data_IF_104055524421
#
_entry.id   IF_104055524421
#
_cell.length_a   1.000
_cell.length_b   1.000
_cell.length_c   1.000
_cell.angle_alpha   90.00
_cell.angle_beta   90.00
_cell.angle_gamma   90.00
#
_symmetry.space_group_name_H-M   'P 1'
#
loop_
_entity.id
_entity.type
_entity.pdbx_description
1 polymer ?
#
# COMPACT_ATOMS: atom_id res chain seq x y z
N UNK A 1 5.36 17.76 21.20
CA UNK A 1 5.79 18.03 20.46
C UNK A 1 4.96 18.78 19.16
N UNK A 2 3.35 18.92 19.81
CA UNK A 2 2.46 19.79 19.17
C UNK A 2 2.71 21.29 18.72
N UNK A 3 2.46 21.33 17.47
CA UNK A 3 2.79 22.56 17.10
C UNK A 3 4.59 22.91 16.91
N UNK A 4 5.40 21.75 16.85
CA UNK A 4 7.06 21.67 16.88
C UNK A 4 7.52 20.51 15.94
N UNK A 5 7.24 20.35 14.66
CA UNK A 5 7.20 19.38 13.65
C UNK A 5 8.54 18.92 13.09
N UNK A 6 9.41 20.12 13.20
CA UNK A 6 10.95 20.07 13.41
C UNK A 6 11.92 19.31 14.52
N UNK A 7 10.80 19.89 15.59
CA UNK A 7 12.02 19.53 16.91
C UNK A 7 11.62 17.48 16.53
N UNK A 8 10.24 17.62 16.42
CA UNK A 8 10.14 16.45 16.47
C UNK A 8 10.80 15.43 15.08
N UNK A 9 10.93 15.80 13.76
CA UNK A 9 11.70 15.03 13.30
C UNK A 9 12.95 14.96 13.82
N UNK A 10 13.65 15.90 14.57
CA UNK A 10 15.28 15.88 15.10
C UNK A 10 15.02 14.79 15.93
N UNK A 11 14.29 14.33 16.51
CA UNK A 11 14.17 13.70 18.12
C UNK A 11 13.62 12.33 17.27
N UNK A 12 13.08 12.23 16.15
CA UNK A 12 12.73 10.88 15.51
C UNK A 12 14.01 10.42 14.57
N UNK A 13 15.24 11.77 14.11
CA UNK A 13 16.66 11.31 14.15
C UNK A 13 17.57 10.81 15.05
N UNK A 14 17.99 11.28 15.95
CA UNK A 14 18.94 11.21 17.04
C UNK A 14 18.09 10.37 18.21
N UNK A 15 16.96 10.18 18.24
CA UNK A 15 16.60 8.90 19.52
C UNK A 15 15.79 7.65 18.99
N UNK A 16 14.91 7.69 17.86
CA UNK A 16 14.33 7.08 17.33
C UNK A 16 14.89 6.30 16.43
N UNK A 17 15.36 6.39 15.20
CA UNK A 17 15.84 5.61 14.37
C UNK A 17 17.01 5.05 14.32
N UNK A 18 17.94 5.42 15.13
CA UNK A 18 19.16 4.62 15.21
C UNK A 18 19.27 3.44 16.06
N UNK A 19 18.13 3.45 17.39
CA UNK A 19 17.97 2.12 18.37
C UNK A 19 17.21 0.86 17.49
N UNK A 20 16.22 1.72 16.69
CA UNK A 20 15.54 0.78 15.42
C UNK A 20 16.48 0.03 14.23
N UNK A 21 17.15 0.75 13.91
CA UNK A 21 18.12 -0.28 13.03
C UNK A 21 19.07 -0.86 13.82
N UNK A 22 20.03 -0.31 15.37
CA UNK A 22 20.61 -1.12 15.54
C UNK A 22 20.17 -2.68 16.37
N UNK A 23 18.82 -2.80 16.52
CA UNK A 23 18.00 -3.94 17.15
C UNK A 23 17.22 -4.50 16.05
N UNK A 24 17.13 -4.03 14.63
CA UNK A 24 16.87 -4.71 13.40
C UNK A 24 15.10 -4.79 14.03
N UNK A 25 14.25 -3.57 14.33
CA UNK A 25 13.11 -4.00 14.59
C UNK A 25 12.50 -3.10 13.34
N UNK A 26 12.78 -2.20 12.34
CA UNK A 26 11.82 -2.09 11.43
C UNK A 26 12.67 -2.27 9.79
N UNK A 27 12.06 -2.13 8.76
CA UNK A 27 13.13 -2.35 7.65
C UNK A 27 13.08 -1.11 6.73
N UNK A 28 11.29 -0.44 6.99
CA UNK A 28 11.22 0.59 6.81
C UNK A 28 11.15 2.03 7.23
N UNK A 29 10.80 2.95 6.90
CA UNK A 29 10.65 4.35 7.38
C UNK A 29 9.19 4.94 6.33
N UNK A 30 8.79 5.35 7.15
CA UNK A 30 6.88 6.13 7.00
C UNK A 30 7.02 7.44 7.40
N UNK A 31 6.05 8.35 6.46
CA UNK A 31 6.02 9.44 6.93
C UNK A 31 4.57 9.93 6.03
N UNK A 32 3.57 10.40 7.21
CA UNK A 32 2.73 11.24 6.75
C UNK A 32 2.76 12.38 6.19
N UNK A 33 3.16 12.54 5.08
CA UNK A 33 3.43 14.10 4.01
C UNK A 33 2.44 14.62 3.98
N UNK A 34 2.06 15.61 4.39
CA UNK A 34 0.40 16.06 4.28
C UNK A 34 0.39 17.73 4.46
N UNK A 35 -0.55 18.26 4.46
CA UNK A 35 -0.72 19.40 5.15
C UNK A 35 -1.33 19.62 6.61
N UNK A 36 -0.76 20.53 7.40
CA UNK A 36 -0.27 20.49 8.41
C UNK A 36 -0.60 19.36 9.48
N UNK A 37 0.99 18.26 8.72
CA UNK A 37 1.15 16.78 9.19
C UNK A 37 2.87 17.72 9.11
N UNK A 38 3.18 16.94 8.79
CA UNK A 38 4.78 17.29 7.46
C UNK A 38 5.05 17.59 6.32
N UNK A 39 5.69 18.67 6.17
CA UNK A 39 6.10 19.10 4.83
C UNK A 39 6.68 18.70 4.29
N UNK A 40 7.00 18.49 2.77
CA UNK A 40 7.74 17.88 1.92
C UNK A 40 9.37 17.82 2.65
N UNK A 41 9.69 19.30 2.68
CA UNK A 41 10.73 19.66 3.14
C UNK A 41 11.62 18.86 4.84
N UNK A 42 10.09 18.43 5.50
CA UNK A 42 10.70 17.67 6.57
C UNK A 42 10.97 16.20 6.65
N UNK A 43 9.56 15.71 5.87
CA UNK A 43 9.73 14.15 5.18
C UNK A 43 11.29 13.59 4.28
N UNK A 44 11.26 14.91 3.83
CA UNK A 44 12.71 14.40 2.84
C UNK A 44 14.31 14.50 3.69
N UNK A 45 14.15 15.34 5.08
CA UNK A 45 14.90 15.58 6.23
C UNK A 45 15.09 14.25 6.79
N UNK A 46 13.62 13.91 7.05
CA UNK A 46 13.68 12.04 7.89
C UNK A 46 14.41 11.37 6.92
N UNK A 47 13.41 10.97 5.56
CA UNK A 47 14.05 10.30 4.89
C UNK A 47 15.31 9.96 4.32
N UNK A 48 16.15 10.96 3.76
CA UNK A 48 17.65 10.64 4.07
C UNK A 48 18.29 10.35 4.91
N UNK A 49 18.10 10.62 6.11
CA UNK A 49 18.30 9.80 7.53
C UNK A 49 18.02 8.33 7.86
N UNK A 50 16.89 8.14 7.40
CA UNK A 50 16.33 6.94 6.97
C UNK A 50 17.36 5.99 6.13
N UNK A 51 17.42 6.64 5.12
CA UNK A 51 18.35 6.01 4.34
C UNK A 51 19.77 5.87 4.47
N UNK A 52 20.54 6.80 4.93
CA UNK A 52 21.60 6.78 5.21
C UNK A 52 21.98 5.40 6.48
N UNK A 53 20.81 4.87 7.23
CA UNK A 53 20.92 4.13 7.97
C UNK A 53 20.75 2.27 7.46
N UNK A 54 20.13 2.42 5.99
CA UNK A 54 19.95 1.26 5.42
C UNK A 54 18.24 1.12 5.81
N UNK A 55 17.38 1.72 6.45
CA UNK A 55 16.07 1.58 6.03
C UNK A 55 15.46 2.00 4.46
N UNK A 56 14.40 1.39 4.48
CA UNK A 56 13.87 1.69 3.29
C UNK A 56 12.58 2.60 3.46
N UNK A 57 12.36 3.33 1.90
CA UNK A 57 11.07 4.28 2.50
C UNK A 57 9.41 3.72 2.07
N UNK A 58 8.73 4.28 2.50
CA UNK A 58 7.15 4.46 2.54
C UNK A 58 6.52 5.74 2.87
N UNK A 59 5.68 6.15 2.03
CA UNK A 59 4.96 7.30 2.52
C UNK A 59 3.46 7.53 2.03
N UNK A 60 3.16 8.12 2.82
CA UNK A 60 1.65 8.66 2.73
C UNK A 60 1.72 10.22 2.45
N UNK A 61 0.79 10.34 1.07
CA UNK A 61 0.84 11.04 -0.22
C UNK A 61 0.05 11.70 -0.79
N UNK A 62 0.06 13.17 -0.55
CA UNK A 62 -1.51 13.70 -1.40
C UNK A 62 -2.44 13.13 -1.40
N UNK A 63 -2.95 12.70 0.11
CA UNK A 63 -4.21 12.21 0.62
C UNK A 63 -4.88 13.72 0.47
N UNK A 64 -5.11 14.51 1.22
CA UNK A 64 -5.84 15.65 1.29
C UNK A 64 -5.81 16.80 0.19
N UNK A 65 -4.46 17.00 0.25
CA UNK A 65 -4.17 18.36 -0.91
C UNK A 65 -2.75 17.61 -1.42
N UNK A 66 -2.75 18.14 -3.09
CA UNK A 66 -1.99 18.10 -3.62
C UNK A 66 -0.36 18.65 -3.03
N UNK A 67 0.45 17.81 -2.17
CA UNK A 67 1.79 19.18 -1.91
C UNK A 67 2.66 18.39 -2.37
N UNK A 68 3.11 17.18 -2.90
CA UNK A 68 4.26 17.23 -3.80
C UNK A 68 5.11 15.61 -2.96
N UNK A 69 4.05 15.12 -2.28
CA UNK A 69 4.52 13.55 -1.99
C UNK A 69 5.37 12.55 -2.77
N UNK A 70 3.74 12.83 -3.85
CA UNK A 70 4.65 11.48 -4.60
C UNK A 70 5.80 11.75 -5.41
N UNK A 71 6.01 13.28 -5.71
CA UNK A 71 7.19 13.65 -6.69
C UNK A 71 8.50 13.03 -5.60
N UNK A 72 8.04 13.58 -4.33
CA UNK A 72 9.11 13.01 -3.40
C UNK A 72 9.60 11.29 -3.38
N UNK A 73 8.34 10.63 -3.13
CA UNK A 73 8.51 9.76 -3.04
C UNK A 73 9.46 8.90 -4.51
N UNK A 74 9.03 9.48 -5.55
CA UNK A 74 10.13 8.92 -6.79
C UNK A 74 11.26 9.27 -6.57
N UNK A 75 11.83 10.82 -6.36
CA UNK A 75 12.93 11.42 -5.97
C UNK A 75 13.89 10.46 -5.21
N UNK A 76 13.33 10.13 -4.04
CA UNK A 76 14.02 9.29 -3.19
C UNK A 76 13.86 8.04 -3.43
N UNK A 77 13.77 7.26 -4.14
CA UNK A 77 13.37 5.22 -4.45
C UNK A 77 12.15 4.95 -3.26
N UNK A 78 11.93 5.72 -3.03
CA UNK A 78 10.60 5.35 -2.04
C UNK A 78 10.07 3.60 -2.74
N UNK A 79 10.12 2.99 -1.87
CA UNK A 79 9.02 1.46 -2.29
C UNK A 79 7.92 1.74 -3.02
N UNK A 80 7.19 2.58 -2.00
CA UNK A 80 5.65 2.87 -2.12
C UNK A 80 5.12 4.00 -2.11
N UNK A 81 4.26 4.51 -2.46
CA UNK A 81 3.45 5.55 -2.43
C UNK A 81 2.00 5.57 -1.93
N UNK A 82 1.13 5.51 -0.84
CA UNK A 82 0.17 5.52 -0.48
C UNK A 82 -0.78 6.30 -0.53
N UNK A 83 -2.23 6.58 -0.46
CA UNK A 83 -3.22 7.05 -0.95
C UNK A 83 -3.45 7.89 -2.54
N UNK A 84 -2.47 8.82 -2.57
CA UNK A 84 -2.31 9.84 -3.70
C UNK A 84 -3.65 10.44 -4.50
N UNK A 85 -4.48 10.32 -3.37
CA UNK A 85 -6.05 10.80 -3.99
C UNK A 85 -5.52 12.08 -4.67
N UNK A 86 -4.72 13.18 -4.73
CA UNK A 86 -4.58 14.70 -5.02
C UNK A 86 -3.02 14.59 -5.63
N UNK A 87 -2.81 12.75 -6.40
CA UNK A 87 -1.29 13.51 -7.06
C UNK A 87 -1.48 14.06 -8.25
N UNK A 88 -0.16 14.95 -8.41
CA UNK A 88 -0.15 15.64 -9.93
C UNK A 88 0.06 15.04 -11.00
N UNK A 89 0.02 15.12 -12.00
CA UNK A 89 0.55 14.40 -13.39
C UNK A 89 1.29 14.04 -13.66
N UNK A 90 2.54 14.77 -12.79
CA UNK A 90 3.54 14.52 -13.02
C UNK A 90 4.19 13.65 -11.49
N UNK A 91 3.04 13.69 -11.07
CA UNK A 91 3.87 12.81 -9.61
C UNK A 91 3.41 11.56 -9.85
N UNK A 92 2.21 11.12 -10.63
CA UNK A 92 2.02 9.99 -11.25
C UNK A 92 3.20 9.72 -12.10
N UNK A 93 3.66 10.34 -13.22
CA UNK A 93 5.03 9.72 -14.44
C UNK A 93 5.88 9.76 -13.51
N UNK A 94 6.65 10.15 -12.63
CA UNK A 94 7.55 10.79 -11.60
C UNK A 94 7.76 9.08 -11.19
N UNK A 95 6.67 8.69 -10.18
CA UNK A 95 6.08 7.51 -9.75
C UNK A 95 6.23 6.25 -10.65
N UNK A 96 5.93 6.27 -11.69
CA UNK A 96 5.83 5.40 -12.59
C UNK A 96 7.29 5.10 -13.36
N UNK A 97 7.99 6.31 -13.61
CA UNK A 97 9.73 5.76 -14.11
C UNK A 97 10.62 5.79 -12.91
N UNK A 98 10.20 5.94 -11.95
CA UNK A 98 11.04 5.46 -10.52
C UNK A 98 10.74 3.96 -9.90
N UNK A 99 9.71 3.41 -10.75
CA UNK A 99 9.20 2.11 -10.47
C UNK A 99 8.92 2.42 -8.80
N UNK A 100 8.10 3.12 -8.16
CA UNK A 100 7.50 3.55 -7.13
C UNK A 100 5.97 2.56 -7.29
N UNK A 101 5.72 1.20 -6.54
CA UNK A 101 4.24 0.99 -6.43
C UNK A 101 3.57 2.24 -5.56
N UNK A 102 2.38 2.32 -6.17
CA UNK A 102 0.75 3.65 -5.76
C UNK A 102 0.75 2.66 -5.16
N UNK A 103 0.06 2.53 -3.71
CA UNK A 103 -0.71 1.88 -3.06
C UNK A 103 -2.43 2.63 -2.89
N UNK A 104 -3.37 2.22 -3.39
CA UNK A 104 -4.17 2.92 -3.53
C UNK A 104 -4.88 2.08 -2.17
N UNK A 105 -6.04 3.19 -1.17
CA UNK A 105 -6.69 2.68 -0.74
C UNK A 105 -8.26 3.07 -0.23
N UNK A 106 -8.97 2.17 -1.38
CA UNK A 106 -10.16 2.61 -1.68
C UNK A 106 -11.47 2.48 -0.20
N UNK A 107 -10.95 1.69 1.11
CA UNK A 107 -11.92 2.02 1.96
C UNK A 107 -11.46 3.03 2.96
N UNK A 108 -10.74 3.83 2.87
CA UNK A 108 -10.37 5.23 3.55
C UNK A 108 -11.07 5.90 2.74
N UNK A 109 -11.02 6.35 1.41
CA UNK A 109 -11.84 7.09 0.25
C UNK A 109 -13.24 7.30 0.43
N UNK A 110 -13.74 6.10 0.77
CA UNK A 110 -15.45 5.16 1.02
C UNK A 110 -15.74 5.76 2.06
N UNK A 111 -14.85 5.43 3.29
CA UNK A 111 -15.25 5.82 4.80
C UNK A 111 -15.18 6.96 4.94
N UNK A 112 -14.54 7.79 4.70
CA UNK A 112 -14.03 9.69 4.49
C UNK A 112 -15.09 10.31 3.60
N UNK A 113 -15.98 9.36 2.59
CA UNK A 113 -16.50 9.95 1.32
C UNK A 113 -15.23 11.00 0.70
N UNK A 114 -14.48 10.71 0.49
CA UNK A 114 -13.28 11.78 -0.35
C UNK A 114 -13.40 11.05 -1.88
N UNK A 115 -13.02 11.90 -2.57
CA UNK A 115 -12.75 11.22 -4.07
C UNK A 115 -11.80 10.19 -4.14
N UNK A 116 -11.92 9.22 -5.21
CA UNK A 116 -10.98 8.13 -5.32
C UNK A 116 -9.44 8.47 -6.16
N UNK A 117 -8.58 7.93 -5.98
CA UNK A 117 -7.51 7.92 -6.63
C UNK A 117 -8.07 7.77 -8.20
N UNK A 118 -7.20 8.49 -8.66
CA UNK A 118 -7.11 8.25 -10.56
C UNK A 118 -6.34 6.62 -10.93
N UNK A 119 -7.14 5.58 -9.98
CA UNK A 119 -6.11 4.04 -10.86
C UNK A 119 -6.35 4.12 -11.93
N UNK A 120 -7.33 4.09 -12.91
CA UNK A 120 -6.75 3.68 -14.21
C UNK A 120 -5.98 4.80 -15.03
N UNK A 121 -5.89 5.82 -14.85
CA UNK A 121 -5.01 6.85 -15.34
C UNK A 121 -3.53 6.28 -15.07
N UNK A 122 -3.27 6.00 -13.45
CA UNK A 122 -1.33 5.29 -13.10
C UNK A 122 -1.71 4.09 -13.77
N UNK A 123 -2.37 3.85 -13.93
CA UNK A 123 -2.24 1.88 -14.88
C UNK A 123 -1.48 2.54 -16.08
N UNK A 124 -2.72 3.32 -17.09
CA UNK A 124 -2.79 3.71 -18.51
C UNK A 124 -1.30 4.33 -18.52
N UNK A 125 -0.67 5.01 -17.78
CA UNK A 125 0.83 5.59 -17.44
C UNK A 125 1.98 4.80 -16.89
N UNK A 126 1.49 3.59 -16.91
CA UNK A 126 2.83 1.98 -16.42
C UNK A 126 3.22 2.31 -14.94
N UNK A 127 2.25 3.34 -14.18
CA UNK A 127 2.55 3.12 -12.98
C UNK A 127 1.90 1.76 -11.96
N UNK A 128 2.88 0.87 -11.21
CA UNK A 128 2.60 -0.21 -10.54
C UNK A 128 1.75 -0.06 -9.38
N UNK A 129 0.54 -0.22 -9.49
CA UNK A 129 -0.52 0.12 -8.78
C UNK A 129 -0.94 -1.28 -7.88
N UNK A 130 -0.69 -0.97 -5.93
CA UNK A 130 -1.16 -1.64 -5.33
C UNK A 130 -2.40 -1.65 -4.75
N UNK A 131 -3.36 -2.66 -3.87
CA UNK A 131 -4.65 -2.34 -3.28
C UNK A 131 -4.51 -2.69 -1.28
N UNK A 132 -4.57 -1.86 -0.95
CA UNK A 132 -4.71 -2.52 0.45
C UNK A 132 -5.80 -1.74 1.48
N UNK A 133 -5.79 -2.33 2.45
CA UNK A 133 -7.19 -2.10 3.19
C UNK A 133 -6.92 -0.63 4.24
N UNK A 134 -6.00 -0.32 4.43
CA UNK A 134 -5.79 0.99 5.60
C UNK A 134 -6.17 0.49 6.49
N UNK A 135 -6.49 -0.67 7.40
CA UNK A 135 -7.18 -0.99 8.33
C UNK A 135 -6.49 -0.27 9.59
N UNK A 136 -7.65 0.57 9.88
CA UNK A 136 -7.24 1.45 10.98
C UNK A 136 -8.54 2.38 11.44
N UNK A 137 -8.65 2.44 12.96
CA UNK A 137 -9.92 3.29 13.96
C UNK A 137 -9.83 4.54 13.43
N UNK A 138 -9.63 5.11 13.01
CA UNK A 138 -9.38 6.58 12.80
C UNK A 138 -10.26 6.62 11.05
N UNK A 139 -9.71 5.94 10.41
CA UNK A 139 -10.42 6.43 9.32
C UNK A 139 -11.22 5.12 8.18
N UNK A 140 -10.44 4.06 8.54
CA UNK A 140 -11.00 2.66 7.90
C UNK A 140 -10.59 1.47 8.57
N UNK A 141 -12.21 0.92 8.84
CA UNK A 141 -12.17 -0.25 10.13
C UNK A 141 -12.98 -1.44 9.56
N UNK A 142 -11.84 -1.81 8.60
CA UNK A 142 -12.42 -2.83 7.80
C UNK A 142 -10.66 -3.86 7.38
N UNK A 143 -11.24 -5.21 7.49
CA UNK A 143 -9.76 -6.04 6.71
C UNK A 143 -10.50 -6.82 5.77
N UNK A 144 -11.31 -6.32 5.36
CA UNK A 144 -12.25 -6.99 4.28
C UNK A 144 -11.39 -6.97 2.43
N UNK A 145 -10.99 -7.90 2.13
CA UNK A 145 -10.47 -7.47 0.86
C UNK A 145 -11.12 -8.10 -0.02
N UNK A 146 -12.30 -8.42 -0.16
CA UNK A 146 -13.49 -8.55 -1.10
C UNK A 146 -13.82 -7.56 -1.00
N UNK A 147 -14.12 -6.50 -0.11
CA UNK A 147 -15.00 -4.68 -0.60
C UNK A 147 -13.76 -4.17 -0.90
N UNK A 148 -12.55 -4.34 -0.29
CA UNK A 148 -11.67 -3.49 -1.24
C UNK A 148 -11.37 -3.78 -3.33
N UNK A 149 -11.75 -4.96 -3.26
CA UNK A 149 -11.60 -5.02 -4.42
C UNK A 149 -12.73 -4.93 -5.56
N UNK A 150 -13.97 -5.25 -4.58
CA UNK A 150 -15.32 -4.32 -5.00
C UNK A 150 -15.32 -2.44 -5.30
N UNK A 151 -14.58 -2.14 -4.31
CA UNK A 151 -14.41 -0.77 -4.56
C UNK A 151 -13.63 -0.07 -5.65
N UNK A 152 -12.54 -0.84 -6.06
CA UNK A 152 -11.36 -0.59 -7.12
C UNK A 152 -12.18 -1.30 -8.23
N UNK A 153 -12.91 -1.80 -8.53
CA UNK A 153 -12.99 -2.58 -9.61
C UNK A 153 -14.55 -2.00 -10.32
N UNK A 154 -15.51 -1.13 -9.36
CA UNK A 154 -16.65 -0.47 -9.14
C UNK A 154 -16.51 1.26 -9.11
N UNK A 155 -15.31 1.91 -8.94
CA UNK A 155 -15.55 2.92 -8.09
C UNK A 155 -13.89 3.74 -9.48
N UNK A 156 -13.08 2.46 -9.16
CA UNK A 156 -11.89 3.09 -9.69
C UNK A 156 -11.38 2.97 -11.21
N UNK A 157 -11.92 2.00 -11.76
CA UNK A 157 -11.96 1.60 -13.22
C UNK A 157 -11.00 0.55 -13.23
N UNK A 158 -10.48 -0.18 -12.30
CA UNK A 158 -9.33 -0.99 -12.53
C UNK A 158 -10.52 -2.34 -13.05
N UNK A 159 -9.76 -2.98 -13.81
CA UNK A 159 -10.43 -4.04 -14.48
C UNK A 159 -10.15 -5.62 -13.43
N UNK A 160 -10.92 -5.91 -13.21
CA UNK A 160 -11.10 -7.52 -12.48
C UNK A 160 -9.11 -8.01 -12.04
N UNK A 161 -8.80 -8.46 -13.84
CA UNK A 161 -7.59 -8.92 -13.59
C UNK A 161 -6.37 -8.48 -12.69
N UNK A 162 -6.26 -7.01 -13.15
CA UNK A 162 -5.66 -5.83 -12.70
C UNK A 162 -5.71 -5.46 -11.16
N UNK A 163 -6.90 -5.60 -10.42
CA UNK A 163 -7.66 -5.79 -9.31
C UNK A 163 -6.77 -6.98 -8.89
N UNK A 164 -6.92 -8.29 -9.15
CA UNK A 164 -6.38 -9.14 -8.69
C UNK A 164 -4.40 -9.26 -8.52
N UNK A 165 -3.94 -8.47 -9.70
CA UNK A 165 -2.74 -8.56 -9.42
C UNK A 165 -2.16 -7.03 -8.67
N UNK A 166 -2.96 -6.02 -8.30
CA UNK A 166 -2.58 -5.46 -7.34
C UNK A 166 -2.70 -5.87 -5.49
N UNK A 167 -3.80 -6.88 -6.05
CA UNK A 167 -3.84 -7.16 -4.56
C UNK A 167 -2.61 -8.46 -3.76
N UNK A 168 -2.22 -8.99 -5.14
CA UNK A 168 -0.88 -10.07 -5.02
C UNK A 168 0.59 -9.52 -5.33
N UNK A 169 0.49 -9.74 -6.63
CA UNK A 169 2.38 -9.07 -6.90
C UNK A 169 2.41 -7.82 -6.70
N UNK A 170 1.80 -6.75 -7.23
CA UNK A 170 1.88 -5.38 -6.85
C UNK A 170 2.01 -4.85 -5.21
N UNK A 171 0.81 -5.83 -4.58
CA UNK A 171 1.45 -5.68 -2.82
C UNK A 171 2.38 -6.31 -2.56
N UNK A 172 2.92 -7.43 -2.96
CA UNK A 172 3.71 -7.82 -2.98
C UNK A 172 5.23 -7.30 -2.73
N UNK A 173 5.13 -6.46 -4.40
CA UNK A 173 6.15 -5.39 -4.63
C UNK A 173 6.45 -3.94 -3.79
N UNK A 174 4.72 -3.89 -3.21
CA UNK A 174 4.89 -2.39 -2.06
C UNK A 174 5.48 -2.85 -1.30
N UNK A 175 5.53 -4.28 -0.73
CA UNK A 175 6.55 -4.39 0.65
C UNK A 175 8.19 -4.87 0.59
N UNK A 176 8.37 -4.87 -0.80
CA UNK A 176 9.68 -5.50 -1.03
C UNK A 176 9.67 -6.76 -0.91
N UNK A 177 8.70 -7.39 -1.34
CA UNK A 177 8.99 -9.67 -1.27
C UNK A 177 8.26 -9.69 -2.83
N UNK A 178 8.26 -8.84 -3.69
CA UNK A 178 7.53 -9.72 -4.85
C UNK A 178 8.81 -11.08 -5.84
N UNK A 179 9.77 -10.81 -4.68
CA UNK A 179 10.87 -12.21 -5.64
C UNK A 179 10.18 -13.51 -4.70
N UNK A 180 10.23 -13.20 -3.32
CA UNK A 180 9.55 -14.58 -2.76
C UNK A 180 7.83 -14.46 -2.52
N UNK A 181 6.79 -13.51 -2.70
CA UNK A 181 5.84 -14.43 -2.72
C UNK A 181 4.74 -13.47 -3.64
N UNK A 182 3.37 -13.41 -3.85
CA UNK A 182 2.56 -12.42 -5.16
C UNK A 182 2.22 -13.08 -5.89
N UNK A 183 2.61 -14.40 -6.57
CA UNK A 183 2.78 -14.87 -7.60
C UNK A 183 2.58 -16.72 -7.42
N UNK A 184 2.41 -17.43 -8.17
CA UNK A 184 2.65 -18.60 -8.18
C UNK A 184 3.69 -19.08 -8.82
N UNK A 185 4.99 -18.95 -8.60
CA UNK A 185 5.83 -19.36 -9.15
C UNK A 185 7.08 -20.63 -8.76
N UNK A 186 7.94 -21.48 -9.39
CA UNK A 186 8.60 -22.02 -9.03
C UNK A 186 9.75 -21.36 -8.41
N UNK A 187 10.16 -21.74 -7.22
CA UNK A 187 10.66 -21.08 -5.92
C UNK A 187 10.30 -19.96 -5.02
N UNK A 188 9.10 -19.34 -5.52
CA UNK A 188 8.49 -18.83 -4.16
C UNK A 188 7.85 -19.44 -3.36
N UNK A 189 7.48 -18.80 -2.46
CA UNK A 189 6.91 -19.19 -0.69
C UNK A 189 5.61 -19.91 -1.31
N UNK A 190 4.81 -20.88 -0.95
CA UNK A 190 3.38 -21.29 -1.60
C UNK A 190 2.55 -20.76 -0.29
N UNK A 191 2.12 -19.93 -0.63
CA UNK A 191 0.75 -18.95 0.04
C UNK A 191 -0.34 -18.76 -0.68
N UNK A 192 -1.20 -19.39 -1.11
CA UNK A 192 -2.25 -19.90 -1.87
C UNK A 192 -3.28 -19.55 -0.82
N UNK A 193 -4.41 -18.90 -2.09
CA UNK A 193 -5.91 -19.27 -1.48
C UNK A 193 -6.47 -20.05 -2.96
N UNK A 194 -7.46 -20.98 -2.40
CA UNK A 194 -8.65 -21.43 -2.73
C UNK A 194 -9.71 -21.03 -3.26
N UNK A 195 -10.71 -20.50 -3.95
CA UNK A 195 -11.68 -20.17 -4.04
C UNK A 195 -13.05 -20.73 -4.21
N UNK A 196 -14.04 -20.20 -3.38
CA UNK A 196 -15.46 -21.69 -3.80
C UNK A 196 -15.87 -21.76 -5.10
N UNK A 197 -15.79 -20.22 -5.98
CA UNK A 197 -15.92 -20.40 -7.47
C UNK A 197 -14.84 -20.38 -8.21
N UNK A 198 -15.26 -21.09 -9.73
CA UNK A 198 -14.52 -21.24 -10.55
C UNK A 198 -13.49 -20.40 -11.24
N UNK A 199 -13.97 -19.18 -10.73
CA UNK A 199 -13.46 -17.67 -11.35
C UNK A 199 -13.52 -16.71 -10.43
N UNK A 200 -11.89 -16.11 -10.40
CA UNK A 200 -11.67 -14.99 -9.98
C UNK A 200 -12.29 -13.61 -9.86
N UNK A 201 -13.77 -13.50 -11.01
CA UNK A 201 -14.29 -12.21 -10.97
C UNK A 201 -15.40 -12.63 -10.39
N UNK A 202 -15.63 -13.66 -9.15
CA UNK A 202 -16.79 -13.54 -8.83
C UNK A 202 -16.35 -12.57 -7.14
N UNK A 203 -15.01 -12.15 -6.99
CA UNK A 203 -14.39 -11.43 -5.70
C UNK A 203 -15.05 -9.75 -5.79
N UNK A 204 -14.64 -9.54 -6.75
CA UNK A 204 -15.39 -7.66 -6.78
C UNK A 204 -17.00 -8.18 -7.00
N UNK A 205 -17.39 -9.06 -7.82
CA UNK A 205 -18.82 -9.35 -7.63
C UNK A 205 -20.08 -9.41 -6.77
N UNK A 206 -18.99 -10.36 -5.89
CA UNK A 206 -19.85 -10.78 -4.52
C UNK A 206 -19.42 -9.85 -3.31
N UNK A 207 -19.92 -8.62 -3.65
CA UNK A 207 -19.36 -7.48 -2.85
C UNK A 207 -18.84 -7.72 -1.01
N UNK A 208 -17.80 -7.72 -0.22
CA UNK A 208 -17.21 -7.59 0.82
C UNK A 208 -17.39 -8.94 1.25
N UNK A 209 -18.52 -9.85 0.42
CA UNK A 209 -18.23 -11.16 0.84
C UNK A 209 -17.04 -12.46 0.72
N UNK A 210 -16.44 -13.01 1.70
CA UNK A 210 -15.00 -14.00 1.52
C UNK A 210 -15.51 -15.05 0.85
N UNK A 211 -14.84 -15.18 -0.41
CA UNK A 211 -15.43 -16.14 -1.38
C UNK A 211 -14.13 -17.36 -1.13
N UNK A 212 -13.03 -17.17 -0.31
CA UNK A 212 -12.16 -18.44 0.34
C UNK A 212 -12.75 -19.83 1.08
N UNK A 213 -12.65 -20.61 -0.12
CA UNK A 213 -12.39 -22.04 0.58
C UNK A 213 -11.90 -22.36 1.57
N UNK A 214 -9.96 -22.20 1.07
CA UNK A 214 -9.08 -22.57 1.92
C UNK A 214 -8.01 -21.76 1.65
N UNK A 215 -7.13 -21.73 2.43
CA UNK A 215 -5.78 -20.68 2.84
C UNK A 215 -4.64 -21.82 2.86
N UNK A 216 -3.78 -21.63 2.35
CA UNK A 216 -2.25 -22.31 2.42
C UNK A 216 -1.29 -20.96 2.75
N UNK A 217 -0.39 -21.89 3.39
CA UNK A 217 0.35 -20.68 4.44
C UNK A 217 1.96 -21.60 4.01
N UNK A 218 2.81 -21.20 3.58
CA UNK A 218 4.41 -22.08 3.58
C UNK A 218 3.66 -23.41 2.82
N UNK A 219 2.90 -23.64 2.22
CA UNK A 219 2.58 -25.20 1.48
C UNK A 219 2.01 -25.91 2.65
N UNK A 220 1.50 -25.16 3.46
CA UNK A 220 0.83 -26.01 4.71
C UNK A 220 -1.28 -25.35 4.73
N UNK A 221 -1.92 -26.14 4.85
CA UNK A 221 -3.39 -26.12 4.58
C UNK A 221 -4.03 -25.29 6.06
N UNK A 222 -3.80 -23.88 6.00
CA UNK A 222 -4.03 -23.73 7.65
C UNK A 222 -5.67 -23.07 7.62
N UNK A 223 -6.29 -22.57 6.86
CA UNK A 223 -7.87 -22.87 6.85
C UNK A 223 -8.81 -23.51 5.91
N UNK A 224 -9.56 -24.32 6.20
CA UNK A 224 -10.18 -25.26 5.51
C UNK A 224 -12.06 -24.76 5.66
N UNK A 225 -12.78 -24.19 4.67
CA UNK A 225 -13.91 -23.63 5.37
C UNK A 225 -14.57 -25.07 5.92
N UNK A 226 -14.76 -26.14 5.02
CA UNK A 226 -15.40 -27.19 5.19
C UNK A 226 -15.16 -28.17 6.63
N UNK A 227 -13.92 -28.08 7.45
CA UNK A 227 -13.19 -28.48 8.30
C UNK A 227 -14.45 -27.67 9.58
N UNK A 228 -14.13 -26.20 9.37
CA UNK A 228 -14.66 -25.09 10.38
C UNK A 228 -16.01 -25.00 10.94
N UNK A 229 -17.04 -25.63 9.97
CA UNK A 229 -18.27 -25.72 10.12
C UNK A 229 -18.46 -26.86 10.54
N UNK A 230 -17.95 -27.94 11.23
CA UNK A 230 -18.18 -29.68 11.69
C UNK A 230 -17.42 -29.71 12.68
#
# INVERSE_FOLDING_TARGET
YKGRPDDFIDYLISEVIPPVVDRNLAEFCDVFCEKNVFSVAQSRRLFQNALKQGLKLKIHADEIVQLGGAELAAELGAVSADHLLQASDQGIDDLAAAGVVATLLPGTAFSLKEPYARAREMIDRDCAVALATDFNPGSCFTESIPLIASLAALHMDIRTEEVITALTINGAAALDRAAAIGSIDVGKQADIIVLEFPSYRFIPYHIGVSTVEKVMKKGKVVFDRLTYYN
#
